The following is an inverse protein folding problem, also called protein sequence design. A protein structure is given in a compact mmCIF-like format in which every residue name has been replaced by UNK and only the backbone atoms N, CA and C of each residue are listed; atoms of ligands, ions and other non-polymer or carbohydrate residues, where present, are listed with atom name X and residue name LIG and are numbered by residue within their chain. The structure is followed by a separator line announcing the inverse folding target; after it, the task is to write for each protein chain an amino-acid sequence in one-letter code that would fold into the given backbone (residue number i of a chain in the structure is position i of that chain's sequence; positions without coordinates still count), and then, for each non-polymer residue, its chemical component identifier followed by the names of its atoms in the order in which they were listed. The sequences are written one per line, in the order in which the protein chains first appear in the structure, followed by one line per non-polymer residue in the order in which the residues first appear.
data_IF_324425010410
#
_entry.id   IF_324425010410
#
_cell.length_a   1.000
_cell.length_b   1.000
_cell.length_c   1.000
_cell.angle_alpha   90.00
_cell.angle_beta   90.00
_cell.angle_gamma   90.00
#
_symmetry.space_group_name_H-M   'P 1'
#
loop_
_entity.id
_entity.type
_entity.pdbx_description
1 polymer ?
#
# COMPACT_ATOMS: atom_id res chain seq x y z
N UNK A 1 -9.10 5.20 2.86
CA UNK A 1 -9.71 6.21 3.64
C UNK A 1 -10.27 7.52 2.64
N UNK A 2 -9.12 8.00 2.31
CA UNK A 2 -9.48 9.36 1.36
C UNK A 2 -10.23 9.24 -0.15
N UNK A 3 -10.33 8.28 -0.80
CA UNK A 3 -10.65 7.82 -2.13
C UNK A 3 -12.09 7.34 -1.81
N UNK A 4 -12.76 6.65 -0.68
CA UNK A 4 -14.08 6.50 -0.53
C UNK A 4 -14.76 7.05 0.43
N UNK A 5 -14.04 8.49 0.53
CA UNK A 5 -14.86 9.71 0.86
C UNK A 5 -15.12 10.19 -0.76
N UNK A 6 -14.54 10.78 -1.70
CA UNK A 6 -14.81 10.59 -2.66
C UNK A 6 -15.89 9.90 -3.61
N UNK A 7 -15.55 8.95 -3.93
CA UNK A 7 -16.67 7.68 -4.34
C UNK A 7 -16.57 6.64 -3.37
N UNK A 8 -17.84 6.32 -3.16
CA UNK A 8 -18.36 5.22 -2.60
C UNK A 8 -17.92 4.01 -3.13
N UNK A 9 -17.05 2.93 -2.85
CA UNK A 9 -16.39 1.73 -3.57
C UNK A 9 -17.25 0.87 -3.81
N UNK A 10 -17.67 0.40 -4.92
CA UNK A 10 -18.70 -1.01 -5.28
C UNK A 10 -17.79 -1.56 -5.78
N UNK A 11 -17.82 -3.13 -5.67
CA UNK A 11 -17.31 -4.41 -5.85
C UNK A 11 -17.60 -4.95 -7.39
N UNK A 12 -15.90 -5.25 -8.33
CA UNK A 12 -15.77 -6.30 -8.92
C UNK A 12 -15.42 -7.38 -8.39
N UNK A 13 -16.58 -8.70 -8.47
CA UNK A 13 -16.11 -9.99 -7.72
C UNK A 13 -15.38 -10.63 -7.77
N UNK A 14 -14.82 -11.10 -8.79
CA UNK A 14 -13.63 -12.26 -9.65
C UNK A 14 -12.14 -11.88 -8.84
N UNK A 15 -11.83 -11.07 -9.57
CA UNK A 15 -10.57 -10.80 -9.57
C UNK A 15 -9.88 -10.04 -8.26
N UNK A 16 -11.03 -9.28 -7.45
CA UNK A 16 -10.24 -8.90 -5.98
C UNK A 16 -10.43 -9.69 -4.97
N UNK A 17 -10.74 -10.54 -5.36
CA UNK A 17 -10.83 -11.70 -4.01
C UNK A 17 -9.57 -12.73 -3.75
N UNK A 18 -9.25 -13.00 -5.09
CA UNK A 18 -7.62 -13.78 -5.17
C UNK A 18 -6.49 -13.09 -4.46
N UNK A 19 -6.27 -11.61 -4.94
CA UNK A 19 -5.47 -10.91 -4.75
C UNK A 19 -5.70 -10.44 -3.24
N UNK A 20 -7.13 -10.10 -2.65
CA UNK A 20 -7.03 -9.78 -1.50
C UNK A 20 -6.83 -11.30 -0.27
N UNK A 21 -7.16 -12.03 -1.23
CA UNK A 21 -7.50 -13.56 0.10
C UNK A 21 -5.29 -13.22 0.54
N UNK A 22 -4.22 -13.29 -0.63
CA UNK A 22 -2.83 -13.51 -1.01
C UNK A 22 -2.67 -12.07 -0.07
N UNK A 23 -3.03 -11.23 -0.04
CA UNK A 23 -2.54 -10.59 1.15
C UNK A 23 -2.66 -10.59 2.31
N UNK A 24 -3.79 -11.10 2.79
CA UNK A 24 -4.48 -11.39 4.10
C UNK A 24 -3.22 -12.66 4.68
N UNK A 25 -3.06 -13.72 3.58
CA UNK A 25 -2.41 -14.57 4.04
C UNK A 25 -0.94 -14.05 4.07
N UNK A 26 -0.28 -13.18 3.31
CA UNK A 26 1.08 -12.82 3.34
C UNK A 26 1.23 -12.00 4.47
N UNK A 27 0.22 -11.53 4.40
CA UNK A 27 0.08 -10.77 6.63
C UNK A 27 0.11 -11.18 7.14
N UNK A 28 -0.40 -12.51 7.36
CA UNK A 28 -0.27 -13.61 8.49
C UNK A 28 1.07 -13.93 8.22
N UNK A 29 1.45 -14.37 7.57
CA UNK A 29 2.88 -14.97 7.16
C UNK A 29 3.86 -14.12 7.87
N UNK A 30 3.48 -13.23 7.32
CA UNK A 30 4.60 -11.99 8.50
C UNK A 30 4.40 -12.20 9.63
N UNK A 31 3.57 -11.68 10.16
CA UNK A 31 2.99 -11.67 11.50
C UNK A 31 3.54 -13.06 11.65
N UNK A 32 3.09 -14.14 11.76
CA UNK A 32 3.74 -15.62 11.83
C UNK A 32 4.84 -15.32 12.31
N UNK A 33 5.76 -15.03 11.39
CA UNK A 33 7.39 -14.73 11.44
C UNK A 33 7.73 -14.23 12.06
N UNK A 34 7.29 -12.88 12.41
CA UNK A 34 7.74 -11.74 13.71
C UNK A 34 7.44 -12.11 14.80
N UNK A 35 6.47 -12.72 14.90
CA UNK A 35 6.36 -13.10 16.63
C UNK A 35 6.84 -14.80 17.35
N UNK A 36 6.63 -15.90 16.17
CA UNK A 36 7.50 -17.09 16.37
C UNK A 36 8.87 -17.01 16.15
N UNK A 37 9.89 -16.51 15.05
CA UNK A 37 11.41 -16.42 15.08
C UNK A 37 11.93 -14.94 15.44
N UNK A 38 11.07 -13.89 15.20
CA UNK A 38 11.67 -12.56 15.57
C UNK A 38 12.80 -12.14 14.24
N UNK A 39 12.20 -12.71 12.95
CA UNK A 39 13.11 -12.47 12.31
C UNK A 39 12.92 -12.70 11.19
N UNK A 40 12.77 -11.72 9.92
CA UNK A 40 12.54 -12.19 8.41
C UNK A 40 13.41 -12.91 7.89
N UNK A 41 13.82 -14.35 7.92
CA UNK A 41 14.83 -15.02 6.78
C UNK A 41 14.83 -14.56 5.72
N UNK A 42 15.71 -15.22 5.32
CA UNK A 42 15.90 -14.94 3.53
C UNK A 42 15.17 -16.12 3.04
N UNK A 43 14.60 -17.01 3.45
CA UNK A 43 14.22 -18.12 2.72
C UNK A 43 12.70 -17.56 2.97
N UNK A 44 12.08 -16.96 3.30
CA UNK A 44 10.79 -16.62 3.99
C UNK A 44 10.59 -15.19 2.48
N UNK A 45 11.29 -14.60 3.12
CA UNK A 45 11.77 -13.28 1.46
C UNK A 45 11.52 -14.14 0.12
N UNK A 46 12.41 -14.90 -0.20
CA UNK A 46 12.33 -16.10 -1.53
C UNK A 46 11.05 -16.68 -1.83
N UNK A 47 10.25 -17.40 -0.50
CA UNK A 47 8.99 -17.29 -0.81
C UNK A 47 8.10 -16.41 -1.23
N UNK A 48 8.02 -15.00 -0.50
CA UNK A 48 7.60 -14.19 -0.76
C UNK A 48 7.25 -13.65 -2.53
N UNK A 49 8.67 -13.58 -2.72
CA UNK A 49 9.45 -13.01 -4.33
C UNK A 49 8.54 -13.80 -5.19
N UNK A 50 8.79 -15.60 -4.70
CA UNK A 50 8.22 -16.74 -6.22
C UNK A 50 6.14 -16.30 -5.53
N UNK A 51 5.84 -15.85 -4.98
CA UNK A 51 4.68 -15.72 -4.26
C UNK A 51 4.13 -14.56 -5.11
N UNK A 52 4.94 -13.44 -5.43
CA UNK A 52 4.76 -12.50 -6.52
C UNK A 52 4.76 -12.58 -7.73
N UNK A 53 5.71 -13.77 -8.33
CA UNK A 53 5.83 -13.93 -9.73
C UNK A 53 4.78 -14.56 -10.33
N UNK A 54 4.38 -15.92 -9.44
CA UNK A 54 3.21 -16.53 -9.83
C UNK A 54 1.82 -16.08 -9.58
N UNK A 55 1.49 -15.05 -8.97
CA UNK A 55 0.24 -14.28 -8.61
C UNK A 55 0.06 -13.11 -9.97
N UNK A 56 1.51 -12.62 -10.78
CA UNK A 56 1.41 -11.69 -11.60
C UNK A 56 1.31 -12.20 -12.86
N UNK A 57 2.28 -13.40 -12.87
CA UNK A 57 1.99 -14.54 -13.83
C UNK A 57 0.45 -15.15 -14.25
N UNK A 58 -0.14 -15.60 -12.61
CA UNK A 58 -2.12 -16.07 -12.82
C UNK A 58 -2.97 -14.76 -13.32
N UNK A 59 -2.43 -13.69 -12.72
CA UNK A 59 -2.80 -12.60 -13.85
C UNK A 59 -3.22 -12.33 -15.14
N UNK A 60 -1.78 -12.43 -15.42
CA UNK A 60 -1.67 -12.35 -17.22
C UNK A 60 -2.78 -12.94 -17.75
N UNK A 61 -2.25 -14.10 -17.21
CA UNK A 61 -3.51 -15.49 -18.18
C UNK A 61 -4.52 -15.31 -17.86
N UNK A 62 -4.84 -14.72 -16.90
CA UNK A 62 -6.32 -14.70 -16.39
C UNK A 62 -6.97 -13.20 -17.22
N UNK A 63 -5.86 -12.43 -18.10
CA UNK A 63 -7.11 -11.21 -18.14
C UNK A 63 -7.38 -11.02 -19.89
N UNK A 64 -6.88 -12.51 -20.54
CA UNK A 64 -6.72 -12.52 -21.74
C UNK A 64 -8.24 -12.42 -22.32
N UNK A 65 -9.31 -12.48 -21.63
CA UNK A 65 -10.71 -12.80 -21.99
C UNK A 65 -10.95 -10.99 -22.01
N UNK A 66 -10.81 -10.39 -20.79
CA UNK A 66 -11.52 -9.26 -20.77
C UNK A 66 -11.15 -8.11 -21.33
N UNK A 67 -9.76 -7.98 -21.61
CA UNK A 67 -8.73 -7.08 -22.54
C UNK A 67 -9.46 -6.89 -23.94
N UNK A 68 -9.98 -7.79 -24.49
CA UNK A 68 -10.07 -7.71 -25.92
C UNK A 68 -11.50 -7.37 -26.12
N UNK A 69 -12.40 -7.29 -25.05
CA UNK A 69 -13.94 -6.88 -25.48
C UNK A 69 -13.94 -4.93 -25.08
N UNK A 70 -12.89 -4.77 -24.59
CA UNK A 70 -13.01 -3.13 -24.31
C UNK A 70 -11.98 -2.26 -25.03
N UNK A 71 -11.15 -3.15 -25.65
CA UNK A 71 -10.19 -2.51 -26.87
C UNK A 71 -11.22 -2.04 -27.80
N UNK A 72 -12.58 -2.92 -28.17
CA UNK A 72 -13.03 -2.21 -29.33
C UNK A 72 -13.92 -1.29 -29.94
N UNK A 73 -13.67 0.05 -28.90
CA UNK A 73 -13.26 1.56 -29.63
C UNK A 73 -12.83 2.35 -30.84
N UNK A 74 -13.13 1.93 -31.74
CA UNK A 74 -12.04 1.91 -32.61
C UNK A 74 -11.21 4.16 -32.64
N UNK A 75 -11.81 4.59 -32.18
CA UNK A 75 -11.51 6.24 -32.07
C UNK A 75 -9.92 6.62 -31.49
N UNK A 76 -9.44 5.64 -30.57
CA UNK A 76 -8.35 5.67 -29.24
C UNK A 76 -6.89 5.98 -30.37
N UNK A 77 -6.44 7.06 -30.00
CA UNK A 77 -5.19 7.40 -30.76
C UNK A 77 -4.28 6.91 -29.24
N UNK A 78 -3.60 5.64 -29.23
CA UNK A 78 -2.86 4.70 -29.18
C UNK A 78 -1.28 5.46 -28.65
N UNK A 79 -0.94 6.53 -29.64
CA UNK A 79 0.09 7.26 -29.41
C UNK A 79 0.09 8.35 -28.00
N UNK A 80 -1.10 9.04 -28.29
CA UNK A 80 -1.46 9.84 -27.07
C UNK A 80 -1.58 9.67 -26.04
N UNK A 81 -2.55 8.30 -25.76
CA UNK A 81 -2.65 7.55 -24.64
C UNK A 81 -1.39 6.91 -23.80
N UNK A 82 0.03 6.51 -24.34
CA UNK A 82 0.36 5.83 -24.22
C UNK A 82 1.68 7.37 -23.72
N UNK A 83 1.87 8.71 -24.72
CA UNK A 83 2.31 9.87 -24.02
C UNK A 83 1.65 10.32 -22.90
N UNK A 84 0.48 9.92 -22.72
CA UNK A 84 -0.56 10.34 -21.36
C UNK A 84 -0.09 9.64 -20.39
N UNK A 85 -0.30 8.30 -20.46
CA UNK A 85 0.28 7.70 -19.13
C UNK A 85 1.75 7.39 -19.34
N UNK A 86 3.01 7.26 -20.01
CA UNK A 86 3.93 7.83 -19.43
C UNK A 86 4.16 9.25 -18.59
N UNK A 87 3.92 10.42 -19.21
CA UNK A 87 3.99 11.53 -18.94
C UNK A 87 3.20 11.82 -17.16
N UNK A 88 1.67 11.21 -17.32
CA UNK A 88 1.37 11.47 -15.84
C UNK A 88 1.73 10.36 -15.01
N UNK A 89 2.53 9.04 -14.95
CA UNK A 89 3.57 8.16 -14.29
C UNK A 89 4.57 9.40 -14.26
N UNK A 90 5.05 9.31 -14.77
CA UNK A 90 6.46 10.31 -14.29
C UNK A 90 6.26 11.64 -13.78
N UNK A 91 5.60 12.53 -14.14
CA UNK A 91 4.87 13.55 -13.48
C UNK A 91 4.66 13.18 -12.08
N UNK A 92 4.05 11.64 -11.62
CA UNK A 92 3.31 10.92 -10.30
C UNK A 92 4.57 10.91 -9.45
N UNK A 93 5.45 10.30 -10.09
CA UNK A 93 6.84 9.96 -9.41
C UNK A 93 7.72 11.26 -8.75
N UNK A 94 7.95 11.51 -10.48
CA UNK A 94 9.02 12.86 -10.00
C UNK A 94 8.39 14.02 -8.86
N UNK A 95 6.80 14.04 -9.07
CA UNK A 95 6.15 15.36 -8.35
C UNK A 95 6.45 14.63 -6.69
N UNK A 96 6.29 13.40 -6.19
CA UNK A 96 6.07 12.27 -5.42
C UNK A 96 7.76 12.48 -4.51
N UNK A 97 8.59 12.69 -5.20
CA UNK A 97 9.96 12.79 -4.65
C UNK A 97 10.41 13.86 -4.16
N UNK A 98 10.26 14.75 -5.10
CA UNK A 98 10.49 16.15 -5.23
C UNK A 98 9.50 17.04 -3.59
N UNK A 99 8.29 16.47 -3.73
CA UNK A 99 8.06 16.55 -2.64
C UNK A 99 8.40 15.75 -1.31
N UNK A 100 9.11 14.69 -1.06
CA UNK A 100 9.67 14.24 -0.10
C UNK A 100 10.94 14.99 0.27
N UNK A 101 11.50 15.16 -0.47
CA UNK A 101 12.63 16.21 -0.80
C UNK A 101 13.00 17.44 0.01
N UNK A 102 11.78 18.19 -0.40
CA UNK A 102 11.38 19.36 0.04
C UNK A 102 11.05 19.58 1.43
N UNK A 103 10.13 17.97 1.94
CA UNK A 103 9.56 18.04 3.32
C UNK A 103 10.51 17.54 4.43
N UNK A 104 11.35 16.88 4.12
CA UNK A 104 12.33 16.46 4.96
C UNK A 104 13.23 17.75 5.19
N UNK A 105 14.05 18.51 3.73
CA UNK A 105 14.88 19.44 4.16
C UNK A 105 14.28 20.17 5.29
N UNK A 106 12.65 20.63 5.26
CA UNK A 106 12.12 21.57 5.94
C UNK A 106 12.30 21.07 7.32
N UNK A 107 11.88 19.53 7.23
CA UNK A 107 11.92 18.86 8.97
C UNK A 107 13.08 18.91 8.94
N UNK A 108 14.22 18.83 8.90
CA UNK A 108 15.47 18.85 9.32
C UNK A 108 16.06 20.53 9.93
N UNK A 109 15.37 21.45 9.13
CA UNK A 109 15.71 22.61 9.66
C UNK A 109 14.94 23.04 11.02
N UNK A 110 13.94 22.46 10.78
CA UNK A 110 13.14 22.43 12.35
C UNK A 110 13.59 21.62 13.52
N UNK A 111 14.78 21.18 13.33
CA UNK A 111 15.32 20.19 14.36
C UNK A 111 14.63 18.95 14.44
N UNK A 112 14.00 18.55 13.28
CA UNK A 112 13.34 17.14 14.01
C UNK A 112 14.44 16.08 13.85
N UNK A 113 14.56 14.58 14.66
CA UNK A 113 15.15 14.37 14.68
C UNK A 113 14.71 13.00 13.15
N UNK A 114 16.18 12.57 12.81
CA UNK A 114 16.44 11.85 11.51
C UNK A 114 15.39 10.51 11.39
N UNK A 115 15.40 9.78 12.70
CA UNK A 115 14.21 8.49 12.80
C UNK A 115 13.03 9.14 12.82
N UNK A 116 12.48 9.97 13.43
CA UNK A 116 10.61 11.05 13.40
C UNK A 116 10.51 11.29 11.71
N UNK A 117 11.46 11.78 10.74
CA UNK A 117 11.42 12.23 9.45
C UNK A 117 11.42 11.04 8.95
N UNK A 118 11.82 9.67 9.20
CA UNK A 118 12.48 8.36 8.64
C UNK A 118 10.62 7.51 8.86
N UNK A 119 9.97 7.79 9.79
CA UNK A 119 9.30 6.97 10.23
C UNK A 119 8.03 7.52 9.60
N UNK A 120 8.09 8.76 10.03
CA UNK A 120 6.52 9.64 9.33
C UNK A 120 6.96 10.25 8.13
N UNK A 121 7.68 11.04 7.38
CA UNK A 121 7.43 11.63 6.16
C UNK A 121 7.83 11.07 4.74
N UNK A 122 9.04 10.38 5.17
CA UNK A 122 9.74 9.37 4.33
C UNK A 122 8.70 7.94 3.79
N UNK A 123 8.06 7.47 4.94
CA UNK A 123 7.26 6.44 5.18
C UNK A 123 5.77 7.00 4.62
N UNK A 124 5.40 8.34 4.78
CA UNK A 124 3.88 8.61 4.48
C UNK A 124 4.38 8.86 2.59
N UNK A 125 5.33 9.38 2.84
CA UNK A 125 5.73 10.34 1.09
C UNK A 125 5.68 9.07 0.10
N UNK A 126 6.85 8.38 0.19
CA UNK A 126 6.51 6.78 -0.55
C UNK A 126 5.42 6.50 -1.33
N UNK A 127 4.17 6.52 -0.17
CA UNK A 127 2.81 6.43 -0.75
C UNK A 127 1.87 7.02 -1.64
N UNK A 128 2.93 8.43 -1.52
CA UNK A 128 1.91 9.92 -2.27
C UNK A 128 1.22 9.72 -3.73
N UNK A 129 2.53 8.70 -4.12
CA UNK A 129 2.06 8.59 -5.70
C UNK A 129 0.73 7.27 -6.10
N UNK A 130 0.85 6.73 -5.20
CA UNK A 130 -0.31 5.56 -4.69
C UNK A 130 -1.80 6.35 -4.12
N UNK A 131 -1.81 7.10 -3.76
CA UNK A 131 -2.52 7.77 -2.92
C UNK A 131 -2.86 8.97 -4.24
N UNK A 132 -2.32 9.75 -5.01
CA UNK A 132 -2.58 10.45 -5.98
C UNK A 132 -3.19 10.46 -6.80
N UNK A 133 -2.71 8.51 -7.32
CA UNK A 133 -3.21 7.80 -8.32
C UNK A 133 -4.78 7.32 -8.10
N UNK A 134 -5.44 6.79 -6.55
CA UNK A 134 -6.41 6.42 -6.50
C UNK A 134 -7.14 7.66 -6.28
N UNK A 135 -6.64 8.77 -5.74
CA UNK A 135 -7.83 10.23 -6.08
C UNK A 135 -7.97 10.61 -6.79
N UNK A 136 -7.26 10.43 -8.03
CA UNK A 136 -7.55 11.03 -9.21
C UNK A 136 -8.54 9.87 -10.51
N UNK A 137 -8.24 8.59 -9.47
CA UNK A 137 -9.48 7.64 -10.47
C UNK A 137 -10.50 7.86 -9.98
N UNK A 138 -10.69 7.36 -8.18
CA UNK A 138 -12.06 8.23 -7.73
C UNK A 138 -12.70 9.52 -8.35
N UNK A 139 -12.38 10.40 -8.48
CA UNK A 139 -12.69 11.91 -8.92
C UNK A 139 -13.83 11.75 -10.46
N UNK A 140 -12.87 10.61 -10.99
CA UNK A 140 -13.16 10.03 -12.52
C UNK A 140 -14.53 8.86 -12.41
N UNK A 141 -14.84 8.85 -11.21
CA UNK A 141 -15.77 7.31 -10.87
C UNK A 141 -15.28 5.82 -10.88
N UNK A 142 -14.04 5.86 -11.05
CA UNK A 142 -13.23 4.48 -11.70
C UNK A 142 -12.76 3.77 -10.09
N UNK A 143 -14.10 3.04 -9.76
CA UNK A 143 -13.63 2.56 -8.24
C UNK A 143 -13.14 1.81 -8.56
N UNK A 144 -13.13 0.54 -9.44
CA UNK A 144 -12.25 -0.40 -10.12
C UNK A 144 -10.69 -0.14 -9.86
N UNK A 145 -10.21 0.97 -9.91
CA UNK A 145 -8.84 0.72 -10.64
C UNK A 145 -8.63 1.73 -9.32
N UNK A 146 -9.18 2.06 -8.33
CA UNK A 146 -9.11 2.64 -6.78
C UNK A 146 -8.97 1.32 -6.10
N UNK A 147 -9.66 0.76 -6.35
CA UNK A 147 -9.62 -0.89 -5.27
C UNK A 147 -8.30 -1.51 -5.76
N UNK A 148 -7.88 -2.03 -7.69
CA UNK A 148 -6.39 -2.57 -7.51
C UNK A 148 -5.56 -1.75 -7.39
N UNK A 149 -5.42 -0.66 -7.45
CA UNK A 149 -4.45 -0.06 -6.89
C UNK A 149 -3.98 -0.10 -5.45
N UNK A 150 -4.94 -0.07 -4.51
CA UNK A 150 -5.10 -0.70 -3.19
C UNK A 150 -4.74 -1.67 -3.16
N UNK A 151 -5.33 -2.64 -3.19
CA UNK A 151 -4.64 -4.17 -2.89
C UNK A 151 -3.42 -4.45 -3.91
N UNK A 152 -3.05 -3.71 -5.32
CA UNK A 152 -2.27 -4.35 -5.71
C UNK A 152 -0.80 -3.67 -4.91
N UNK A 153 -0.61 -2.32 -5.02
CA UNK A 153 0.21 -1.71 -4.07
C UNK A 153 0.68 -1.97 -2.79
N UNK A 154 -0.59 -2.50 -1.87
CA UNK A 154 0.16 -3.30 -0.49
C UNK A 154 0.41 -5.12 -0.80
N UNK A 155 -0.23 -5.59 -1.53
CA UNK A 155 0.88 -6.80 -2.29
C UNK A 155 2.36 -6.50 -2.77
N UNK A 156 2.57 -5.87 -3.37
CA UNK A 156 3.79 -5.67 -3.95
C UNK A 156 4.86 -4.95 -2.88
N UNK A 157 4.38 -4.48 -1.80
CA UNK A 157 4.85 -3.93 -0.86
C UNK A 157 5.22 -5.03 0.17
N UNK A 158 4.57 -5.74 0.15
CA UNK A 158 4.91 -7.39 0.96
C UNK A 158 5.91 -8.02 0.10
N UNK A 159 4.94 -8.24 -1.00
CA UNK A 159 5.67 -9.38 -1.59
C UNK A 159 6.86 -9.36 -2.24
N UNK A 160 6.88 -8.01 -2.87
CA UNK A 160 7.91 -7.89 -3.61
C UNK A 160 9.31 -6.62 -2.57
N UNK A 161 8.79 -6.07 -2.07
CA UNK A 161 9.64 -4.64 -1.56
C UNK A 161 10.00 -5.67 -0.39
N UNK A 162 9.40 -5.75 0.98
CA UNK A 162 9.70 -6.62 2.09
C UNK A 162 10.78 -7.81 1.33
N UNK A 163 9.74 -8.86 0.98
CA UNK A 163 11.00 -9.98 0.34
C UNK A 163 12.16 -9.46 -0.25
N UNK A 164 12.24 -8.74 -0.77
CA UNK A 164 13.74 -8.32 -1.64
C UNK A 164 14.17 -7.79 -0.71
N UNK A 165 13.87 -7.19 0.39
CA UNK A 165 14.56 -6.76 1.55
C UNK A 165 15.06 -8.04 2.45
N UNK A 166 14.64 -8.81 2.78
CA UNK A 166 14.52 -10.17 3.65
C UNK A 166 15.36 -11.17 2.94
N UNK A 167 15.77 -11.02 1.68
CA UNK A 167 16.89 -12.15 0.88
C UNK A 167 18.05 -11.09 0.82
N UNK A 168 17.90 -10.16 0.66
CA UNK A 168 19.47 -9.14 0.43
C UNK A 168 19.94 -9.48 1.83
N UNK A 169 19.27 -8.65 3.22
CA UNK A 169 19.40 -8.46 4.76
C UNK A 169 18.03 -8.79 5.50
N UNK A 170 18.91 -10.18 6.17
CA UNK A 170 17.46 -10.44 6.86
C UNK A 170 16.88 -9.42 8.08
N UNK A 171 15.92 -9.34 8.19
CA UNK A 171 15.21 -8.21 9.26
C UNK A 171 15.02 -8.80 10.57
N UNK A 172 15.83 -8.45 11.39
CA UNK A 172 15.68 -8.48 13.20
C UNK A 172 14.34 -7.93 13.34
N UNK A 173 13.05 -8.47 13.90
CA UNK A 173 12.08 -8.03 14.42
C UNK A 173 12.00 -7.46 15.56
N UNK A 174 12.00 -6.21 16.46
CA UNK A 174 12.53 -5.97 17.84
C UNK A 174 11.41 -6.14 18.45
N UNK A 175 10.60 -7.05 19.36
CA UNK A 175 9.65 -7.31 20.11
C UNK A 175 8.98 -6.13 20.49
N UNK A 176 9.49 -5.24 20.92
CA UNK A 176 9.19 -4.05 20.93
C UNK A 176 8.37 -2.48 20.45
N UNK A 177 8.96 -2.67 18.84
CA UNK A 177 8.58 -1.95 17.86
C UNK A 177 7.74 -1.91 16.69
N UNK A 178 7.56 -3.50 16.53
CA UNK A 178 6.78 -3.56 15.09
C UNK A 178 5.99 -4.46 15.42
N UNK A 179 4.97 -5.40 16.58
CA UNK A 179 4.09 -5.94 16.40
C UNK A 179 2.65 -5.25 16.16
N UNK A 180 2.63 -3.79 16.90
CA UNK A 180 1.72 -3.48 17.00
C UNK A 180 0.97 -2.61 15.35
N UNK A 181 2.42 -2.26 14.98
CA UNK A 181 1.76 -2.04 13.28
C UNK A 181 1.64 -2.90 12.33
N UNK A 182 1.97 -4.23 12.45
CA UNK A 182 1.95 -4.59 11.82
C UNK A 182 0.48 -5.63 11.93
N UNK A 183 0.22 -5.50 13.40
CA UNK A 183 -1.52 -6.18 13.80
C UNK A 183 -2.41 -5.48 13.22
N UNK A 184 -1.94 -3.86 13.36
CA UNK A 184 -3.09 -3.01 12.96
C UNK A 184 -2.98 -2.72 11.33
N UNK A 185 -2.11 -3.21 10.98
CA UNK A 185 -2.10 -3.28 9.55
C UNK A 185 -2.78 -4.62 8.92
N UNK A 186 -2.32 -5.62 9.51
CA UNK A 186 -3.45 -7.03 9.41
C UNK A 186 -4.90 -6.99 9.67
N UNK A 187 -5.09 -6.43 10.75
CA UNK A 187 -6.63 -6.24 11.21
C UNK A 187 -7.12 -4.83 10.12
N UNK A 188 -6.47 -4.14 9.78
CA UNK A 188 -7.19 -2.98 8.95
C UNK A 188 -7.95 -3.85 7.33
N UNK A 189 -6.15 -4.27 7.02
CA UNK A 189 -6.33 -4.96 5.27
C UNK A 189 -7.27 -5.82 5.63
N UNK A 190 -7.51 -6.41 6.37
CA UNK A 190 -8.79 -8.20 6.95
C UNK A 190 -9.60 -7.22 7.04
N UNK A 191 -10.43 -6.08 7.47
CA UNK A 191 -11.34 -5.46 7.51
C UNK A 191 -12.15 -5.69 6.01
N UNK A 192 -10.51 -4.34 5.51
CA UNK A 192 -11.13 -3.88 4.42
C UNK A 192 -11.59 -4.97 3.41
N UNK A 193 -10.66 -5.87 3.12
CA UNK A 193 -10.72 -7.32 2.21
C UNK A 193 -12.02 -7.79 2.30
N UNK A 194 -12.76 -8.07 3.63
CA UNK A 194 -13.91 -8.33 4.34
C UNK A 194 -15.24 -8.11 3.67
N UNK A 195 -14.81 -6.75 3.61
CA UNK A 195 -16.37 -5.86 3.37
C UNK A 195 -16.10 -6.00 2.12
N UNK A 196 -15.15 -5.72 0.91
CA UNK A 196 -15.52 -6.04 -0.45
C UNK A 196 -15.96 -7.78 -0.62
N UNK A 197 -15.58 -8.68 0.11
CA UNK A 197 -15.32 -10.10 -0.33
C UNK A 197 -17.28 -10.11 0.30
N UNK A 198 -17.92 -8.93 1.45
CA UNK A 198 -19.15 -9.33 1.70
C UNK A 198 -20.33 -8.35 1.03
N UNK A 199 -19.33 -8.27 -0.36
CA UNK A 199 -20.12 -7.18 -1.36
C UNK A 199 -20.42 -5.65 -0.52
N UNK A 200 -20.24 -5.07 0.58
CA UNK A 200 -20.52 -4.31 0.94
C UNK A 200 -20.26 -2.90 0.71
N UNK A 201 -20.62 -2.14 0.57
CA UNK A 201 -20.43 -0.65 -0.47
C UNK A 201 -19.38 -0.38 1.12
N UNK A 202 -17.84 0.18 0.38
CA UNK A 202 -17.23 0.90 1.52
C UNK A 202 -17.57 2.39 1.22
N UNK A 203 -18.50 2.91 2.03
CA UNK A 203 -18.94 4.21 1.56
C UNK A 203 -18.23 5.51 2.39
N UNK A 204 -18.76 6.55 2.47
CA UNK A 204 -17.98 7.97 3.77
C UNK A 204 -17.43 7.78 4.61
N UNK A 205 -18.65 6.43 5.41
CA UNK A 205 -18.47 6.40 6.51
C UNK A 205 -17.40 5.59 6.95
N UNK A 206 -17.14 4.56 6.46
CA UNK A 206 -15.88 3.47 6.88
C UNK A 206 -14.81 3.90 5.99
N UNK A 207 -14.83 4.93 5.02
CA UNK A 207 -13.75 5.68 4.66
C UNK A 207 -12.99 6.62 5.98
N UNK A 208 -13.71 7.09 6.73
CA UNK A 208 -13.74 8.39 7.36
C UNK A 208 -13.25 7.18 8.49
N UNK A 209 -13.90 6.42 8.81
CA UNK A 209 -13.48 5.22 9.84
C UNK A 209 -11.57 4.93 9.91
N UNK A 210 -11.52 4.54 8.45
CA UNK A 210 -10.11 3.94 8.19
C UNK A 210 -9.15 5.21 8.38
N UNK A 211 -9.80 6.49 7.89
CA UNK A 211 -8.83 7.97 8.12
C UNK A 211 -8.83 8.07 9.17
N UNK A 212 -9.36 7.93 10.38
CA UNK A 212 -9.46 7.97 11.59
C UNK A 212 -8.39 7.04 12.73
N UNK A 213 -8.48 5.81 11.92
CA UNK A 213 -7.48 5.18 12.46
C UNK A 213 -6.37 5.07 12.05
N UNK A 214 -6.36 5.50 11.02
CA UNK A 214 -4.91 6.16 9.91
C UNK A 214 -3.93 7.43 10.87
N UNK A 215 -4.70 8.41 11.39
CA UNK A 215 -4.58 9.53 11.90
C UNK A 215 -3.87 8.80 13.55
N UNK A 216 -4.94 8.31 13.80
CA UNK A 216 -4.79 7.91 15.33
C UNK A 216 -3.28 7.00 15.35
N UNK A 217 -2.95 5.91 14.46
CA UNK A 217 -1.88 5.33 14.22
C UNK A 217 -0.84 6.29 14.23
N UNK A 218 -0.83 7.54 13.30
CA UNK A 218 0.92 8.30 13.49
C UNK A 218 0.61 9.20 14.49
N UNK A 219 -0.18 9.54 15.65
CA UNK A 219 -0.25 10.08 16.57
C UNK A 219 0.44 9.07 18.02
N UNK A 220 -0.26 8.15 18.08
CA UNK A 220 0.55 7.19 18.74
C UNK A 220 1.77 6.98 18.31
N UNK A 221 2.39 6.69 16.90
CA UNK A 221 3.79 6.41 16.52
C UNK A 221 4.68 7.84 16.83
N UNK A 222 4.35 8.58 16.54
CA UNK A 222 4.77 10.06 17.47
C UNK A 222 5.00 10.03 18.68
N UNK A 223 4.31 9.51 19.66
CA UNK A 223 4.19 9.92 21.13
C UNK A 223 5.30 8.79 21.44
N UNK A 224 5.57 7.56 21.14
CA UNK A 224 6.08 6.91 21.63
C UNK A 224 7.14 7.05 20.98
N UNK A 225 7.78 7.57 19.25
CA UNK A 225 9.05 7.86 18.86
C UNK A 225 9.22 9.34 19.81
N UNK A 226 8.64 9.76 20.32
CA UNK A 226 9.43 11.48 21.69
C UNK A 226 10.00 10.66 23.04
N UNK A 227 8.60 9.75 23.13
CA UNK A 227 8.82 9.20 25.01
C UNK A 227 10.62 8.14 24.93
N UNK A 228 9.88 7.26 23.27
CA UNK A 228 11.40 6.81 23.42
C UNK A 228 12.70 8.44 23.76
N UNK A 229 13.08 8.76 23.15
CA UNK A 229 13.68 10.11 23.32
C UNK A 229 14.24 10.82 24.51
N UNK A 230 13.03 10.83 25.14
CA UNK A 230 12.99 11.72 26.97
C UNK A 230 13.92 10.29 27.62
N UNK A 231 13.88 9.55 27.64
CA UNK A 231 14.20 8.39 28.24
C UNK A 231 15.80 8.33 28.00
N UNK A 232 16.12 8.32 26.72
CA UNK A 232 17.66 8.17 26.62
C UNK A 232 18.78 9.37 26.47
N UNK A 233 18.31 10.56 27.26
CA UNK A 233 18.78 11.69 27.47
C UNK A 233 19.22 11.62 29.34
#
# INVERSE_FOLDING_TARGET
GAAALLLPLCCARATISRSGLILILATLFVLFLSFGLEVLPRWAGLLMLVAMLVQTIAIFIGQESQAVEEATNPGWNWGLSSVALIGGLTTLIVGGQIFIIGAVDLAEQVGLPEAVIGATIVAIGTSLPELFASLAAARHGHGEVVIGNIIGSNLTNILLVLGLVAVVSPLDVPPDLVPWSLILFGLTSGVFIALLLAGQKIGRWMGLAFLVVFVLYILQSLSGGLEFFDVAL
#
